data_IF_157653240528
#
_entry.id   IF_157653240528
#
_cell.length_a   1.000
_cell.length_b   1.000
_cell.length_c   1.000
_cell.angle_alpha   90.00
_cell.angle_beta   90.00
_cell.angle_gamma   90.00
#
_symmetry.space_group_name_H-M   'P 1'
#
loop_
_entity.id
_entity.type
_entity.pdbx_description
1 polymer ?
#
# COMPACT_ATOMS: atom_id res chain seq x y z
N UNK A 1 -19.44 12.71 -3.12
CA UNK A 1 -19.70 11.24 -2.41
C UNK A 1 -18.35 10.52 -2.38
N UNK A 2 -17.53 10.64 -0.92
CA UNK A 2 -16.55 9.98 -0.92
C UNK A 2 -16.43 9.21 -0.22
N UNK A 3 -16.46 7.53 -0.66
CA UNK A 3 -15.70 6.33 0.25
C UNK A 3 -14.43 6.75 0.60
N UNK A 4 -14.57 5.79 2.06
CA UNK A 4 -13.25 5.59 2.41
C UNK A 4 -13.39 4.00 2.60
N UNK A 5 -12.79 3.47 1.87
CA UNK A 5 -12.48 2.06 1.90
C UNK A 5 -11.66 1.06 2.80
N UNK A 6 -12.62 0.49 3.35
CA UNK A 6 -12.13 -0.16 4.82
C UNK A 6 -11.63 -1.77 4.16
N UNK A 7 -11.08 -2.30 3.71
CA UNK A 7 -10.30 -3.32 2.90
C UNK A 7 -10.40 -4.52 4.44
N UNK A 8 -11.60 -4.89 5.27
CA UNK A 8 -11.32 -5.75 5.54
C UNK A 8 -11.63 -7.09 5.15
N UNK A 9 -12.32 -7.65 4.00
CA UNK A 9 -12.68 -8.54 3.83
C UNK A 9 -11.84 -9.01 2.52
N UNK A 10 -11.47 -8.03 1.68
CA UNK A 10 -11.00 -8.46 0.44
C UNK A 10 -9.99 -9.65 0.28
N UNK A 11 -9.56 -9.77 0.86
CA UNK A 11 -8.67 -11.03 1.35
C UNK A 11 -9.25 -12.79 1.19
N UNK A 12 -10.41 -12.40 1.53
CA UNK A 12 -11.73 -13.63 1.69
C UNK A 12 -12.03 -14.44 0.38
N UNK A 13 -11.97 -13.05 -0.70
CA UNK A 13 -12.24 -13.70 -2.12
C UNK A 13 -10.72 -13.90 -3.12
N UNK A 14 -9.57 -14.48 -2.55
CA UNK A 14 -8.74 -14.46 -3.36
C UNK A 14 -8.55 -15.95 -3.16
N UNK A 15 -9.29 -16.76 -5.12
CA UNK A 15 -8.61 -17.74 -5.40
C UNK A 15 -7.53 -17.53 -6.23
N UNK A 16 -6.33 -16.76 -5.83
CA UNK A 16 -5.15 -16.95 -6.87
C UNK A 16 -3.60 -17.77 -5.44
N UNK A 17 -4.09 -18.41 -5.49
CA UNK A 17 -3.27 -19.67 -5.28
C UNK A 17 -3.07 -20.32 -6.80
N UNK A 18 -2.73 -19.52 -8.12
CA UNK A 18 -2.49 -20.34 -8.89
C UNK A 18 -1.34 -21.32 -9.02
N UNK A 19 -1.55 -22.14 -8.04
CA UNK A 19 -0.67 -23.01 -8.18
C UNK A 19 -1.29 -24.37 -8.11
N UNK A 20 -2.05 -24.61 -8.86
CA UNK A 20 -2.93 -26.17 -8.42
C UNK A 20 -4.39 -26.24 -9.18
N UNK A 21 -4.47 -26.16 -10.07
CA UNK A 21 -5.63 -27.29 -10.91
C UNK A 21 -7.02 -26.00 -11.18
N UNK A 22 -6.83 -24.52 -11.11
CA UNK A 22 -8.03 -23.75 -11.55
C UNK A 22 -7.48 -22.85 -12.84
N UNK A 23 -6.16 -23.07 -13.04
CA UNK A 23 -5.72 -21.98 -14.31
C UNK A 23 -5.64 -22.99 -15.62
N UNK A 24 -6.18 -23.93 -15.66
CA UNK A 24 -6.37 -24.59 -16.98
C UNK A 24 -7.90 -24.47 -17.59
N UNK A 25 -8.60 -23.72 -17.00
CA UNK A 25 -10.28 -23.36 -17.35
C UNK A 25 -10.32 -21.77 -17.64
N UNK A 26 -9.87 -20.71 -18.33
CA UNK A 26 -10.38 -19.76 -18.64
C UNK A 26 -9.47 -19.12 -19.55
N UNK A 27 -10.27 -19.43 -21.31
CA UNK A 27 -9.52 -18.91 -22.12
C UNK A 27 -9.24 -17.66 -22.14
N UNK A 28 -8.22 -17.22 -22.93
CA UNK A 28 -7.42 -16.02 -22.86
C UNK A 28 -8.49 -14.60 -23.07
N UNK A 29 -9.43 -15.36 -23.90
CA UNK A 29 -10.35 -14.49 -24.22
C UNK A 29 -11.60 -13.84 -22.76
N UNK A 30 -11.58 -14.69 -21.71
CA UNK A 30 -12.65 -14.70 -20.63
C UNK A 30 -11.85 -13.64 -19.95
N UNK A 31 -10.28 -13.93 -19.77
CA UNK A 31 -9.50 -12.93 -18.75
C UNK A 31 -10.03 -11.29 -19.25
N UNK A 32 -9.84 -11.07 -21.01
CA UNK A 32 -10.12 -9.93 -21.23
C UNK A 32 -10.98 -8.86 -21.21
N UNK A 33 -12.37 -9.61 -20.02
CA UNK A 33 -13.75 -9.38 -19.74
C UNK A 33 -14.18 -9.24 -18.38
N UNK A 34 -12.79 -9.25 -17.58
CA UNK A 34 -13.08 -8.91 -16.23
C UNK A 34 -13.99 -7.52 -15.77
N UNK A 35 -15.31 -8.10 -15.24
CA UNK A 35 -15.96 -6.87 -14.21
C UNK A 35 -15.61 -6.92 -13.47
N UNK A 36 -14.55 -5.98 -12.41
CA UNK A 36 -14.73 -5.67 -10.94
C UNK A 36 -15.49 -5.14 -10.19
N UNK A 37 -16.46 -5.15 -9.17
CA UNK A 37 -17.03 -4.15 -8.32
C UNK A 37 -16.62 -4.38 -6.71
N UNK A 38 -16.36 -2.66 -6.44
CA UNK A 38 -15.89 -2.86 -4.76
C UNK A 38 -17.49 -3.17 -4.02
N UNK A 39 -17.27 -3.82 -2.84
CA UNK A 39 -18.43 -4.63 -1.92
C UNK A 39 -17.76 -4.69 -1.05
N UNK A 40 -18.70 -4.63 0.11
CA UNK A 40 -18.81 -4.97 1.41
C UNK A 40 -18.14 -2.89 1.94
N UNK A 41 -18.67 -1.84 1.92
CA UNK A 41 -19.20 -0.74 2.50
C UNK A 41 -19.32 -0.93 4.13
N UNK A 42 -18.93 -2.11 4.41
CA UNK A 42 -19.91 -1.89 6.13
C UNK A 42 -18.84 -1.56 7.28
N UNK A 43 -17.21 -0.99 6.51
CA UNK A 43 -16.37 -0.40 7.72
C UNK A 43 -16.19 0.82 6.45
N UNK A 44 -16.80 1.43 5.68
CA UNK A 44 -16.47 2.63 4.85
C UNK A 44 -16.97 3.79 5.84
N UNK A 45 -16.42 4.95 5.80
CA UNK A 45 -16.94 6.37 6.33
C UNK A 45 -17.26 7.60 5.26
N UNK A 46 -17.77 8.43 5.88
CA UNK A 46 -17.40 9.59 5.32
C UNK A 46 -16.54 10.27 5.73
N UNK A 47 -16.21 11.14 4.54
CA UNK A 47 -14.81 11.96 4.64
C UNK A 47 -14.75 13.11 5.99
N UNK A 48 -16.08 13.65 6.32
CA UNK A 48 -16.58 14.57 7.26
C UNK A 48 -17.58 13.95 8.67
N UNK A 49 -16.91 12.96 8.52
CA UNK A 49 -17.76 11.68 9.73
C UNK A 49 -16.85 10.60 9.88
N UNK A 50 -15.71 10.56 10.55
CA UNK A 50 -15.05 9.51 10.52
C UNK A 50 -15.40 8.71 11.42
N UNK A 51 -15.55 7.04 11.53
CA UNK A 51 -15.95 6.17 12.60
C UNK A 51 -14.45 6.07 13.81
N UNK A 52 -14.19 5.54 13.35
CA UNK A 52 -12.95 5.25 14.10
C UNK A 52 -11.66 5.53 13.46
N UNK A 53 -10.52 5.80 14.40
CA UNK A 53 -9.04 6.16 14.04
C UNK A 53 -8.28 4.63 13.39
N UNK A 54 -8.97 3.76 14.10
CA UNK A 54 -7.76 2.37 13.09
C UNK A 54 -9.27 2.19 12.33
N UNK A 55 -8.53 2.16 11.31
CA UNK A 55 -9.22 1.58 9.85
C UNK A 55 -7.95 0.72 9.00
N UNK A 56 -8.34 0.63 7.87
CA UNK A 56 -7.55 -0.69 6.96
C UNK A 56 -6.98 -1.85 7.65
N UNK A 57 -7.08 -3.03 6.54
CA UNK A 57 -6.23 -4.13 7.39
C UNK A 57 -4.56 -3.54 6.85
N UNK A 58 -3.84 -4.51 8.27
CA UNK A 58 -2.62 -4.40 8.33
C UNK A 58 -1.60 -3.72 6.88
N UNK A 59 -1.43 -4.90 6.04
CA UNK A 59 -0.66 -4.73 4.92
C UNK A 59 -1.10 -3.41 3.95
N UNK A 60 -2.15 -3.28 3.80
CA UNK A 60 -2.52 -1.84 3.43
C UNK A 60 -2.45 -0.99 3.95
N UNK A 61 -2.33 -0.60 5.46
CA UNK A 61 -2.54 0.11 6.65
C UNK A 61 -1.50 1.15 5.63
N UNK A 62 -2.15 2.59 5.75
CA UNK A 62 -0.97 4.06 5.30
C UNK A 62 -0.76 4.00 6.52
N UNK A 63 0.22 5.04 6.00
CA UNK A 63 1.63 5.24 7.07
C UNK A 63 0.90 6.20 8.17
N UNK A 64 -0.36 7.63 7.60
CA UNK A 64 -1.00 8.75 9.02
C UNK A 64 -1.96 7.91 9.47
N UNK A 65 -2.57 6.57 8.99
CA UNK A 65 -2.95 5.87 9.58
C UNK A 65 -2.31 4.82 11.11
N UNK A 66 -0.79 4.29 10.88
CA UNK A 66 -0.48 4.09 11.52
C UNK A 66 0.50 4.68 12.58
N UNK A 67 0.28 5.76 12.50
CA UNK A 67 1.08 6.90 13.19
C UNK A 67 -0.55 7.42 13.56
N UNK A 68 -1.67 7.25 13.89
CA UNK A 68 -2.55 7.44 14.36
C UNK A 68 -3.22 9.12 13.90
N UNK A 69 -2.60 9.54 13.10
CA UNK A 69 -3.08 10.75 12.59
C UNK A 69 -4.26 11.18 11.71
N UNK A 70 -5.02 12.28 11.23
CA UNK A 70 -6.36 12.55 10.22
C UNK A 70 -6.11 11.74 9.17
N UNK A 71 -6.60 11.16 8.43
CA UNK A 71 -6.71 10.41 7.23
C UNK A 71 -8.06 11.02 6.32
N UNK A 72 -8.28 10.69 5.12
CA UNK A 72 -8.90 11.06 4.38
C UNK A 72 -9.00 10.40 2.56
N UNK A 73 -9.28 10.73 1.96
CA UNK A 73 -9.47 9.62 0.33
C UNK A 73 -7.93 9.67 0.13
N UNK A 74 -6.82 10.14 0.23
CA UNK A 74 -5.77 9.60 0.35
C UNK A 74 -5.25 8.13 0.69
N UNK A 75 -6.03 7.56 2.13
CA UNK A 75 -5.93 6.07 2.22
C UNK A 75 -6.19 5.43 1.71
N UNK A 76 -7.00 5.96 0.60
CA UNK A 76 -7.03 4.42 -0.13
C UNK A 76 -6.49 4.35 -1.15
N UNK A 77 -6.12 5.32 -1.57
CA UNK A 77 -4.90 5.37 -2.96
C UNK A 77 -3.83 4.34 -2.18
N UNK A 78 -3.25 4.78 -1.23
CA UNK A 78 -2.11 3.89 -0.54
C UNK A 78 -2.70 2.78 -0.27
N UNK A 79 -3.56 2.41 -0.17
CA UNK A 79 -4.05 0.81 -0.39
C UNK A 79 -4.36 -0.47 -1.51
N UNK A 80 -4.85 0.73 -2.10
CA UNK A 80 -4.89 0.25 -3.60
C UNK A 80 -3.44 0.11 -4.30
N UNK A 81 -2.38 0.79 -3.89
CA UNK A 81 -1.05 1.13 -4.25
C UNK A 81 -0.62 -0.57 -3.43
N UNK A 82 -0.84 -0.72 -2.70
CA UNK A 82 -0.47 -1.46 -2.02
C UNK A 82 -1.07 -3.34 -2.49
N UNK A 83 -2.36 -3.34 -3.29
CA UNK A 83 -3.38 -4.13 -3.62
C UNK A 83 -2.82 -4.30 -5.17
N UNK A 84 -2.21 -3.15 -6.07
CA UNK A 84 -1.73 -3.36 -6.96
C UNK A 84 -0.79 -3.67 -7.35
N UNK A 85 0.21 -3.49 -6.76
CA UNK A 85 1.70 -4.83 -6.18
C UNK A 85 1.44 -6.03 -5.75
N UNK A 86 0.71 -6.63 -4.91
CA UNK A 86 -0.31 -7.97 -4.09
C UNK A 86 -0.64 -8.12 -5.82
N UNK A 87 -1.50 -7.82 -6.36
CA UNK A 87 -2.02 -8.29 -7.71
C UNK A 87 -0.71 -8.79 -8.71
N UNK A 88 -0.21 -7.80 -8.66
CA UNK A 88 0.82 -8.36 -9.58
C UNK A 88 1.95 -9.14 -9.37
N UNK A 89 2.36 -9.41 -8.21
CA UNK A 89 3.53 -10.36 -7.96
C UNK A 89 3.10 -11.16 -6.61
N UNK A 90 2.25 -11.30 -6.23
CA UNK A 90 1.27 -12.34 -5.55
C UNK A 90 1.76 -12.67 -3.93
N UNK A 91 2.73 -11.44 -3.60
CA UNK A 91 2.87 -10.86 -2.25
C UNK A 91 2.52 -9.34 -2.16
N UNK A 92 2.40 -9.59 -0.34
CA UNK A 92 2.00 -7.89 -0.15
C UNK A 92 3.24 -7.51 -0.06
N UNK A 93 3.15 -5.89 -0.04
CA UNK A 93 3.99 -5.18 -0.71
C UNK A 93 4.74 -4.83 1.01
N UNK A 94 4.32 -4.53 1.79
CA UNK A 94 4.38 -4.74 3.26
C UNK A 94 3.73 -5.53 3.78
N UNK A 95 4.75 -6.71 4.12
CA UNK A 95 4.70 -8.03 5.37
C UNK A 95 4.73 -7.65 6.76
N UNK A 96 4.17 -6.64 7.43
CA UNK A 96 5.08 -6.24 8.92
C UNK A 96 4.95 -7.58 10.04
N UNK A 97 6.25 -7.78 10.55
CA UNK A 97 6.18 -9.04 11.80
C UNK A 97 6.12 -8.61 13.17
N UNK A 98 5.33 -9.21 13.75
CA UNK A 98 6.03 -8.78 15.54
C UNK A 98 7.75 -9.40 15.42
N UNK A 99 8.21 -8.30 16.82
CA UNK A 99 9.60 -9.00 16.83
C UNK A 99 9.35 -9.19 18.94
N UNK A 100 10.25 -9.11 18.99
CA UNK A 100 10.69 -9.23 20.72
C UNK A 100 10.47 -8.35 21.17
N UNK A 101 10.92 -7.23 20.73
CA UNK A 101 11.13 -6.04 21.20
C UNK A 101 10.64 -4.59 20.48
N UNK A 102 10.04 -5.12 19.14
CA UNK A 102 8.79 -3.91 18.90
C UNK A 102 7.36 -4.91 18.09
N UNK A 103 6.53 -3.96 18.32
CA UNK A 103 5.57 -4.17 17.87
C UNK A 103 4.83 -4.83 16.44
N UNK A 104 4.02 -4.94 15.53
CA UNK A 104 3.52 -5.22 14.48
C UNK A 104 3.29 -3.82 13.67
N UNK A 105 3.37 -2.95 13.92
CA UNK A 105 2.93 -1.47 13.89
C UNK A 105 4.55 -1.07 13.83
N UNK A 106 5.05 -0.86 14.60
CA UNK A 106 6.90 -0.83 14.27
C UNK A 106 7.90 -1.59 13.02
N UNK A 107 7.35 -2.84 12.82
CA UNK A 107 7.65 -3.52 11.47
C UNK A 107 7.44 -2.72 10.37
N UNK A 108 5.72 -2.33 10.59
CA UNK A 108 5.32 -1.61 9.04
C UNK A 108 5.74 -0.43 8.85
N UNK A 109 6.12 0.64 9.69
CA UNK A 109 6.87 1.53 9.45
C UNK A 109 8.52 1.74 9.24
N UNK A 110 9.01 0.69 9.86
CA UNK A 110 10.48 0.62 9.01
C UNK A 110 10.38 0.14 8.21
N UNK A 111 8.98 -1.01 7.22
CA UNK A 111 9.10 -1.48 5.91
C UNK A 111 8.95 -0.60 5.21
N UNK A 112 8.53 0.63 5.37
CA UNK A 112 7.92 1.33 4.64
C UNK A 112 9.01 2.23 4.05
N UNK A 113 9.79 2.73 5.40
CA UNK A 113 11.07 3.50 5.00
C UNK A 113 11.89 2.57 4.69
N UNK A 114 12.19 0.99 4.36
CA UNK A 114 13.22 0.59 3.95
C UNK A 114 13.00 0.96 2.47
N UNK A 115 11.67 0.86 1.89
CA UNK A 115 11.36 0.47 0.45
C UNK A 115 11.35 2.52 -0.06
N UNK A 116 10.40 3.68 0.68
CA UNK A 116 10.61 4.71 0.14
C UNK A 116 11.79 5.84 0.56
N UNK A 117 12.50 5.05 1.63
CA UNK A 117 13.93 5.88 1.94
C UNK A 117 13.34 6.73 3.29
N UNK A 118 14.14 7.65 3.37
CA UNK A 118 13.90 8.61 4.44
C UNK A 118 12.65 9.13 4.67
N UNK A 119 12.10 9.14 5.95
CA UNK A 119 11.08 10.15 6.07
C UNK A 119 11.10 11.71 5.91
N UNK A 120 10.96 12.70 5.36
CA UNK A 120 11.57 14.07 4.92
C UNK A 120 11.02 14.71 6.01
N UNK A 121 11.57 15.56 6.54
CA UNK A 121 11.73 16.30 7.69
C UNK A 121 10.88 16.85 7.77
N UNK A 122 10.24 17.64 7.26
CA UNK A 122 9.42 18.97 6.90
C UNK A 122 7.90 17.82 7.06
N UNK A 123 7.73 16.41 6.88
CA UNK A 123 6.86 15.89 7.01
C UNK A 123 6.67 15.52 8.78
N UNK A 124 7.97 14.82 9.02
CA UNK A 124 7.98 14.30 10.32
C UNK A 124 7.75 15.31 11.43
N UNK A 125 8.09 16.72 10.68
CA UNK A 125 7.67 18.21 11.58
C UNK A 125 6.18 18.28 11.70
N UNK A 126 5.22 17.93 10.57
CA UNK A 126 3.82 18.20 10.51
C UNK A 126 3.50 17.32 11.56
N UNK A 127 3.78 16.25 12.20
CA UNK A 127 2.61 15.01 13.01
C UNK A 127 2.94 15.94 14.03
N UNK A 128 1.83 15.70 15.23
CA UNK A 128 2.00 16.40 16.42
C UNK A 128 2.70 15.61 17.11
N UNK A 129 3.64 16.45 17.78
CA UNK A 129 5.03 16.37 18.95
C UNK A 129 4.85 14.34 19.76
N UNK A 130 5.52 13.71 19.07
CA UNK A 130 5.53 12.24 19.79
C UNK A 130 4.35 11.19 19.27
N UNK A 131 4.55 10.64 18.34
CA UNK A 131 4.44 9.32 17.78
C UNK A 131 4.95 8.34 18.60
N UNK A 132 4.36 7.12 18.69
CA UNK A 132 5.24 5.95 19.22
C UNK A 132 6.43 5.68 18.63
N UNK A 133 6.44 5.55 17.38
CA UNK A 133 7.22 5.16 16.98
C UNK A 133 9.05 5.56 16.66
N UNK A 134 8.84 6.99 16.65
CA UNK A 134 10.11 8.06 16.22
C UNK A 134 10.75 8.54 17.95
N UNK A 135 11.91 8.28 17.75
CA UNK A 135 12.82 8.88 18.77
C UNK A 135 13.31 10.49 18.35
N UNK A 136 13.37 10.66 17.66
CA UNK A 136 13.47 11.94 17.02
C UNK A 136 13.24 12.05 15.43
N UNK A 137 13.05 13.20 14.96
CA UNK A 137 12.12 13.31 13.79
C UNK A 137 12.83 12.29 13.03
N UNK A 138 12.21 11.49 12.02
CA UNK A 138 12.70 10.13 11.10
C UNK A 138 13.73 9.01 11.71
N UNK A 139 13.56 9.18 12.72
CA UNK A 139 14.84 7.73 13.51
C UNK A 139 13.83 6.76 14.20
N UNK A 140 13.56 5.95 14.36
CA UNK A 140 12.67 4.57 14.71
C UNK A 140 13.42 4.83 16.18
N UNK A 141 12.56 4.57 17.30
CA UNK A 141 12.73 4.07 18.49
C UNK A 141 13.21 2.78 18.67
N UNK A 142 12.91 1.72 17.74
CA UNK A 142 12.67 0.39 18.55
C UNK A 142 13.76 -0.11 17.08
N UNK A 143 13.93 0.63 15.82
CA UNK A 143 14.41 -0.53 15.11
C UNK A 143 15.38 0.67 14.35
N UNK A 144 16.76 0.29 14.78
CA UNK A 144 17.71 1.07 14.15
C UNK A 144 18.76 0.47 13.05
N UNK A 145 18.43 -0.65 12.48
CA UNK A 145 19.08 -1.15 11.13
C UNK A 145 17.73 -0.97 10.29
N UNK A 146 17.80 -0.89 9.18
CA UNK A 146 17.31 -0.44 8.08
C UNK A 146 17.94 -1.21 7.04
N UNK A 147 17.33 -2.17 5.83
CA UNK A 147 17.86 -2.45 4.92
C UNK A 147 17.23 -2.27 4.07
N UNK A 148 17.56 -0.93 3.30
CA UNK A 148 17.06 -0.19 2.27
C UNK A 148 16.71 -1.72 0.67
N UNK A 149 15.63 -1.12 0.45
CA UNK A 149 14.63 -1.42 -0.76
C UNK A 149 14.26 -1.30 -1.96
N UNK A 150 14.82 -0.94 -3.22
CA UNK A 150 14.24 -0.13 -4.21
C UNK A 150 13.12 -1.15 -4.63
N UNK A 151 11.82 -0.23 -4.65
CA UNK A 151 10.73 -1.27 -5.41
C UNK A 151 11.19 -1.72 -6.81
N UNK A 152 12.42 -0.45 -7.31
CA UNK A 152 12.95 -1.56 -8.47
C UNK A 152 13.76 -2.98 -8.50
N UNK A 153 14.65 -2.58 -7.73
CA UNK A 153 15.17 -3.98 -7.48
C UNK A 153 14.91 -4.80 -6.89
N UNK A 154 13.56 -4.76 -5.84
CA UNK A 154 12.08 -6.00 -5.80
C UNK A 154 12.03 -6.62 -6.68
N UNK A 155 11.34 -5.91 -7.74
CA UNK A 155 10.83 -6.65 -8.97
C UNK A 155 11.59 -7.14 -10.14
N UNK A 156 12.72 -6.55 -10.14
CA UNK A 156 13.70 -6.78 -10.85
C UNK A 156 14.08 -8.22 -10.15
N UNK A 157 14.77 -8.13 -9.13
CA UNK A 157 15.83 -9.28 -8.73
C UNK A 157 15.06 -10.44 -7.91
N UNK A 158 13.91 -10.26 -7.19
CA UNK A 158 13.32 -10.86 -6.77
C UNK A 158 12.02 -11.51 -7.65
N UNK A 159 11.25 -10.89 -8.24
CA UNK A 159 10.29 -11.13 -8.96
C UNK A 159 10.85 -11.51 -10.74
N UNK A 160 11.87 -11.18 -10.76
CA UNK A 160 12.67 -11.69 -12.04
C UNK A 160 11.86 -10.74 -13.15
N UNK A 161 11.29 -9.16 -13.32
CA UNK A 161 10.64 -8.61 -13.52
C UNK A 161 11.81 -7.96 -14.99
N UNK A 162 11.26 -7.74 -16.36
CA UNK A 162 12.39 -7.14 -17.03
C UNK A 162 11.99 -5.06 -16.67
N UNK A 163 13.35 -4.69 -16.87
CA UNK A 163 13.48 -3.66 -16.76
C UNK A 163 12.16 -2.80 -17.76
N UNK A 164 11.86 -3.53 -18.81
CA UNK A 164 10.79 -2.31 -19.53
C UNK A 164 9.45 -2.89 -18.63
N UNK A 165 9.38 -3.44 -17.98
CA UNK A 165 8.14 -3.58 -17.32
C UNK A 165 8.16 -2.97 -15.73
N UNK A 166 9.22 -2.83 -15.24
CA UNK A 166 9.62 -2.58 -14.12
C UNK A 166 9.16 -1.09 -13.95
N UNK A 167 9.87 -0.36 -14.91
CA UNK A 167 10.01 0.87 -14.92
C UNK A 167 8.09 1.65 -15.23
N UNK A 168 7.66 1.13 -15.89
CA UNK A 168 6.08 1.82 -16.32
C UNK A 168 5.22 1.79 -14.73
N UNK A 169 5.26 0.19 -14.03
CA UNK A 169 4.96 -0.15 -12.92
C UNK A 169 5.42 0.20 -11.80
N UNK A 170 6.65 0.95 -11.47
CA UNK A 170 6.83 1.54 -10.99
C UNK A 170 6.80 2.96 -10.81
N UNK A 171 6.35 3.74 -12.19
CA UNK A 171 5.69 4.91 -12.18
C UNK A 171 4.53 5.13 -11.97
N UNK A 172 4.33 4.17 -12.01
CA UNK A 172 2.61 4.15 -11.42
C UNK A 172 1.98 4.16 -10.33
N UNK A 173 2.92 3.21 -9.41
CA UNK A 173 2.87 3.22 -8.05
C UNK A 173 3.39 4.23 -7.00
N UNK A 174 4.42 4.72 -7.25
CA UNK A 174 4.90 5.24 -6.51
C UNK A 174 4.58 6.64 -6.06
N UNK A 175 3.96 7.52 -7.06
CA UNK A 175 2.75 8.45 -6.62
C UNK A 175 1.41 8.19 -5.59
N UNK A 176 1.34 6.74 -5.59
CA UNK A 176 0.40 6.63 -4.49
C UNK A 176 0.93 5.91 -3.47
N UNK A 177 2.14 5.82 -2.92
CA UNK A 177 2.88 5.52 -1.76
C UNK A 177 3.79 6.57 -1.50
N UNK A 178 3.23 7.80 -1.45
CA UNK A 178 4.01 9.11 -1.06
C UNK A 178 3.41 9.03 -0.03
N UNK A 179 4.60 10.14 1.52
CA UNK A 179 4.33 9.93 2.62
C UNK A 179 3.37 10.76 2.61
N UNK A 180 2.98 11.79 2.31
CA UNK A 180 1.96 12.80 2.97
C UNK A 180 0.91 13.07 2.31
N UNK A 181 -0.19 12.72 2.56
CA UNK A 181 -1.42 12.16 2.08
C UNK A 181 -1.68 13.13 0.68
N UNK A 182 -1.48 14.73 0.50
CA UNK A 182 -2.00 15.33 0.03
C UNK A 182 -0.98 15.60 -1.21
N UNK A 183 0.16 14.80 -1.16
CA UNK A 183 0.83 14.63 -2.76
C UNK A 183 0.92 13.33 -2.91
N UNK A 184 0.12 12.61 -2.97
CA UNK A 184 -0.12 11.43 -3.33
C UNK A 184 -1.39 11.77 -4.93
N UNK A 185 -0.97 10.68 -5.55
CA UNK A 185 -1.85 10.98 -6.57
C UNK A 185 -3.41 10.21 -6.40
N UNK A 186 -4.53 11.34 -6.80
CA UNK A 186 -5.71 10.89 -6.85
C UNK A 186 -6.37 9.65 -7.53
N UNK A 187 -7.61 9.05 -7.72
CA UNK A 187 -7.80 7.99 -8.15
C UNK A 187 -7.86 8.21 -9.65
N UNK A 188 -8.77 9.68 -9.93
CA UNK A 188 -8.67 9.68 -11.48
C UNK A 188 -7.54 10.63 -12.14
N UNK A 189 -6.31 10.97 -11.36
CA UNK A 189 -4.88 11.00 -11.78
C UNK A 189 -4.60 9.43 -12.13
N UNK A 190 -4.75 8.88 -11.13
CA UNK A 190 -4.27 7.46 -11.20
C UNK A 190 -4.27 6.37 -12.64
N UNK A 191 -6.30 6.56 -13.16
CA UNK A 191 -7.03 6.06 -14.11
C UNK A 191 -6.03 6.57 -15.79
N UNK A 192 -5.84 7.83 -15.37
CA UNK A 192 -4.71 8.40 -16.36
C UNK A 192 -3.49 7.84 -16.87
N UNK A 193 -2.77 7.15 -15.86
CA UNK A 193 -1.37 6.55 -15.84
C UNK A 193 -1.40 5.93 -17.26
N UNK A 194 -0.07 5.70 -18.23
CA UNK A 194 0.16 4.81 -19.19
C UNK A 194 0.32 3.74 -18.89
N UNK A 195 0.85 3.11 -17.55
CA UNK A 195 0.60 2.05 -17.22
C UNK A 195 -0.55 1.00 -17.45
N UNK A 196 -1.94 1.59 -17.19
CA UNK A 196 -2.98 1.00 -17.11
C UNK A 196 -3.80 1.19 -18.48
N UNK A 197 -3.23 2.01 -19.32
CA UNK A 197 -3.56 1.99 -21.20
C UNK A 197 -2.40 1.21 -21.80
N UNK A 198 -1.76 0.83 -21.40
CA UNK A 198 -0.64 0.08 -22.19
C UNK A 198 -1.08 -1.06 -22.86
N UNK A 199 -1.23 -1.41 -23.88
CA UNK A 199 -2.02 -2.68 -24.91
C UNK A 199 -1.40 -3.86 -24.18
#
# INVERSE_FOLDING_TARGET
MYYLLVWKDLVSLCPFHLGGDLGDRLEESDLMSIEVKIADLGSACWTYKPFSKKIQTQPYRALEVLLGLDYGTPADIWSTGCLAFEMATGECLFDPQPGKYFSRDDDHVARIIELLGRIPPQIAFSWNKSTKFFSRPGALLRLSRLSPRSLHSTLADRHRWRQHEVTPFASFLLPALQYAPQRRATAAQCLQHAWLSAP
#
